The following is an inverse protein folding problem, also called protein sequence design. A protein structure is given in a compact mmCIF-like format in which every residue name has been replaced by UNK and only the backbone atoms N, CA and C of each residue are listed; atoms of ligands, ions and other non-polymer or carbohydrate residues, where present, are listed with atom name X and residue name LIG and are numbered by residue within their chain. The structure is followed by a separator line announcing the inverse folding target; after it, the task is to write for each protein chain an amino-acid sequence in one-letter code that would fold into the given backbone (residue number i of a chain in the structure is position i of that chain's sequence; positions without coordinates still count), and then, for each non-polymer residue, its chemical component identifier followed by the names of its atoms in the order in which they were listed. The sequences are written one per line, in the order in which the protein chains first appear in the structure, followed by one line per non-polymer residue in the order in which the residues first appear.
data_IF_726907570902
#
_entry.id   IF_726907570902
#
_cell.length_a   1.000
_cell.length_b   1.000
_cell.length_c   1.000
_cell.angle_alpha   90.00
_cell.angle_beta   90.00
_cell.angle_gamma   90.00
#
_symmetry.space_group_name_H-M   'P 1'
#
loop_
_entity.id
_entity.type
_entity.pdbx_description
1 polymer ?
#
# COMPACT_ATOMS: atom_id res chain seq x y z
N UNK A 1 9.65 -21.00 7.11
CA UNK A 1 9.09 -19.81 6.79
C UNK A 1 9.65 -20.30 5.47
N UNK A 2 8.36 -20.03 4.61
CA UNK A 2 8.59 -20.01 2.76
C UNK A 2 9.83 -18.73 2.54
N UNK A 3 10.70 -19.09 1.34
CA UNK A 3 11.72 -17.79 0.95
C UNK A 3 10.65 -16.86 0.20
N UNK A 4 9.76 -16.81 -0.09
CA UNK A 4 8.39 -16.02 -0.25
C UNK A 4 8.34 -14.75 0.56
N UNK A 5 8.02 -15.34 1.82
CA UNK A 5 7.66 -15.26 2.93
C UNK A 5 8.83 -13.97 3.68
N UNK A 6 10.21 -14.42 3.55
CA UNK A 6 11.25 -13.78 3.97
C UNK A 6 11.72 -12.97 2.73
N UNK A 7 11.47 -13.04 1.61
CA UNK A 7 11.75 -11.86 0.49
C UNK A 7 10.97 -10.49 1.18
N UNK A 8 9.32 -10.74 1.20
CA UNK A 8 8.44 -9.87 1.50
C UNK A 8 8.19 -9.01 2.46
N UNK A 9 9.02 -9.91 3.89
CA UNK A 9 9.49 -9.00 4.89
C UNK A 9 10.54 -8.02 5.14
N UNK A 10 11.65 -8.74 4.27
CA UNK A 10 13.16 -7.74 3.70
C UNK A 10 12.52 -6.44 3.28
N UNK A 11 11.58 -6.60 2.09
CA UNK A 11 11.29 -5.06 1.39
C UNK A 11 10.42 -4.50 2.69
N UNK A 12 9.91 -4.50 3.65
CA UNK A 12 9.05 -4.00 4.63
C UNK A 12 7.53 -4.13 4.69
N UNK A 13 7.12 -4.95 4.03
CA UNK A 13 5.87 -5.49 3.55
C UNK A 13 5.33 -6.47 4.40
N UNK A 14 4.20 -6.11 5.30
CA UNK A 14 2.98 -6.40 6.65
C UNK A 14 2.10 -7.11 5.69
N UNK A 15 1.14 -7.83 6.18
CA UNK A 15 -0.28 -9.06 5.93
C UNK A 15 -0.80 -7.61 5.38
N UNK A 16 -1.13 -6.77 6.14
CA UNK A 16 -2.16 -5.96 5.41
C UNK A 16 -1.04 -4.29 5.52
N UNK A 17 -1.23 -3.62 4.77
CA UNK A 17 -0.48 -2.24 3.95
C UNK A 17 -1.36 -1.03 3.73
N UNK A 18 -0.96 -0.05 3.90
CA UNK A 18 -1.26 1.11 3.19
C UNK A 18 -0.90 1.58 2.24
N UNK A 19 -2.08 1.62 1.42
CA UNK A 19 -2.23 1.94 -0.25
C UNK A 19 -1.86 3.67 -0.43
N UNK A 20 -1.55 4.66 0.10
CA UNK A 20 -1.11 6.01 0.41
C UNK A 20 0.36 6.69 0.82
N UNK A 21 0.68 7.43 0.00
CA UNK A 21 1.57 7.74 0.95
C UNK A 21 1.60 9.59 0.32
N UNK A 22 2.52 10.17 1.25
CA UNK A 22 2.41 11.59 1.20
C UNK A 22 3.43 12.25 2.36
N UNK A 23 4.32 11.21 2.62
CA UNK A 23 5.25 11.50 3.75
C UNK A 23 4.79 11.06 5.16
N UNK A 24 3.75 10.64 5.16
CA UNK A 24 2.99 9.86 6.39
C UNK A 24 2.36 8.70 4.98
N UNK A 25 2.26 7.03 5.90
CA UNK A 25 1.48 6.25 5.15
C UNK A 25 0.02 6.18 5.49
N UNK A 26 -0.70 5.85 4.33
CA UNK A 26 -2.58 6.56 4.42
C UNK A 26 -2.87 5.49 4.11
N UNK A 27 -4.72 4.97 4.07
CA UNK A 27 -5.29 4.20 3.48
C UNK A 27 -6.49 3.71 4.74
N UNK A 28 -7.54 4.44 4.27
CA UNK A 28 -8.82 3.84 5.47
C UNK A 28 -10.08 3.48 4.30
N UNK A 29 -9.67 3.29 3.03
CA UNK A 29 -10.41 2.69 2.17
C UNK A 29 -10.25 1.31 2.16
N UNK A 30 -11.71 0.47 1.71
CA UNK A 30 -11.83 -0.27 0.84
C UNK A 30 -10.15 -1.20 1.11
N UNK A 31 -10.36 -2.39 1.72
CA UNK A 31 -8.92 -3.40 1.82
C UNK A 31 -9.27 -4.24 0.38
N UNK A 32 -8.15 -3.83 -0.88
CA UNK A 32 -7.99 -5.24 -1.64
C UNK A 32 -6.79 -6.28 -1.33
N UNK A 33 -7.65 -7.72 -0.78
CA UNK A 33 -6.71 -8.89 -0.97
C UNK A 33 -5.89 -8.89 -2.45
N UNK A 34 -4.47 -9.53 -2.37
CA UNK A 34 -3.56 -9.61 -3.87
C UNK A 34 -3.09 -11.01 -3.59
N UNK A 35 -3.65 -11.36 -4.52
CA UNK A 35 -3.21 -12.99 -5.20
C UNK A 35 -2.24 -13.34 -5.93
N UNK A 36 -1.58 -14.17 -6.05
CA UNK A 36 -0.78 -14.39 -6.99
C UNK A 36 -0.82 -15.29 -8.20
N UNK A 37 -1.06 -15.14 -9.59
CA UNK A 37 -1.29 -15.47 -10.71
C UNK A 37 -0.63 -17.07 -10.91
N UNK A 38 0.00 -17.18 -10.05
CA UNK A 38 0.23 -19.19 -9.80
C UNK A 38 -0.62 -19.85 -9.50
N UNK A 39 -1.29 -19.94 -8.42
CA UNK A 39 -2.20 -21.06 -7.59
C UNK A 39 -3.21 -20.26 -7.42
N UNK A 40 -3.17 -18.57 -7.40
CA UNK A 40 -4.42 -18.05 -6.70
C UNK A 40 -4.67 -17.95 -5.03
N UNK A 41 -3.51 -18.34 -4.66
CA UNK A 41 -2.87 -18.20 -3.18
C UNK A 41 -2.93 -16.66 -2.41
N UNK A 42 -3.15 -16.00 -1.17
CA UNK A 42 -3.09 -14.93 -1.20
C UNK A 42 -1.50 -14.38 -0.27
N UNK A 43 -1.13 -13.63 -1.26
CA UNK A 43 -0.01 -12.60 -0.86
C UNK A 43 0.20 -11.90 0.48
N UNK A 44 -0.93 -11.19 0.33
CA UNK A 44 -1.39 -10.58 1.54
C UNK A 44 -2.77 -9.06 1.01
N UNK A 45 -2.46 -7.94 1.64
CA UNK A 45 -3.80 -6.65 1.64
C UNK A 45 -3.43 -5.82 1.42
N UNK A 46 -4.16 -4.59 0.83
CA UNK A 46 -3.47 -3.36 0.93
C UNK A 46 -4.76 -2.44 1.14
N UNK A 47 -4.72 -1.79 2.41
CA UNK A 47 -5.64 -0.86 2.46
C UNK A 47 -5.71 0.49 1.35
N UNK A 48 -6.78 0.85 0.77
CA UNK A 48 -6.86 1.66 -0.44
C UNK A 48 -7.19 2.89 0.40
N UNK A 49 -6.56 4.07 -0.14
CA UNK A 49 -7.28 5.22 0.08
C UNK A 49 -8.64 5.53 -0.62
N UNK A 50 -9.08 6.66 0.43
CA UNK A 50 -10.42 7.01 0.42
C UNK A 50 -10.24 8.53 -0.14
N UNK A 51 -11.34 8.57 -1.08
CA UNK A 51 -10.92 9.80 -2.42
C UNK A 51 -10.40 11.09 -1.36
N UNK A 52 -10.95 11.53 -0.37
CA UNK A 52 -9.98 12.50 0.44
C UNK A 52 -8.93 11.94 1.13
N UNK A 53 -8.01 11.57 0.44
CA UNK A 53 -7.06 10.74 1.03
C UNK A 53 -6.60 10.77 -0.08
N UNK A 54 -6.86 10.61 -0.85
CA UNK A 54 -6.45 11.17 -2.73
C UNK A 54 -6.37 12.83 -3.06
N UNK A 55 -7.19 13.20 -2.51
CA UNK A 55 -6.77 14.84 -2.98
C UNK A 55 -5.59 15.35 -1.88
N UNK A 56 -5.87 14.81 -0.53
CA UNK A 56 -4.24 15.50 0.47
C UNK A 56 -3.22 15.00 -0.60
N UNK A 57 -3.15 13.72 -1.00
CA UNK A 57 -1.79 13.51 -1.37
C UNK A 57 -1.27 14.44 -2.46
N UNK A 58 -2.48 14.02 -3.55
CA UNK A 58 -2.12 15.22 -4.87
C UNK A 58 -2.08 16.38 -4.04
N UNK A 59 -2.92 17.44 -3.17
CA UNK A 59 -2.02 18.42 -2.83
C UNK A 59 -0.91 18.79 -1.92
N UNK A 60 -0.33 17.59 -1.56
CA UNK A 60 1.02 17.19 -0.89
C UNK A 60 2.46 17.43 -1.90
N UNK A 61 1.87 16.40 -2.82
CA UNK A 61 2.71 16.36 -3.99
C UNK A 61 3.03 17.65 -5.16
N UNK A 62 2.17 18.46 -5.13
CA UNK A 62 1.69 19.52 -5.59
C UNK A 62 2.94 20.56 -5.16
N UNK A 63 2.35 20.78 -3.35
CA UNK A 63 3.38 21.70 -2.52
C UNK A 63 4.65 21.40 -3.18
N UNK A 64 4.75 20.30 -2.52
CA UNK A 64 6.50 19.46 -2.79
C UNK A 64 7.62 20.17 -4.24
N UNK A 65 6.53 19.83 -5.08
CA UNK A 65 7.17 20.26 -6.30
C UNK A 65 7.24 21.80 -6.34
N UNK A 66 6.47 22.67 -6.07
CA UNK A 66 6.95 24.45 -5.81
C UNK A 66 8.20 24.63 -5.49
N UNK A 67 8.76 23.85 -4.41
CA UNK A 67 9.71 24.16 -3.81
C UNK A 67 11.20 23.96 -4.26
#
# INVERSE_FOLDING_TARGET
MSSMNNLLARLGLKDEHPGGFCGVWLGSGKTLEVHTPIDGSTIGSVKQVTYDEYSRIVDHACAAFER
#
